data_IF_696021979742
#
_entry.id   IF_696021979742
#
_cell.length_a   1.000
_cell.length_b   1.000
_cell.length_c   1.000
_cell.angle_alpha   90.00
_cell.angle_beta   90.00
_cell.angle_gamma   90.00
#
_symmetry.space_group_name_H-M   'P 1'
#
loop_
_entity.id
_entity.type
_entity.pdbx_description
1 polymer ?
#
# COMPACT_ATOMS: atom_id res chain seq x y z
N UNK A 1 -9.39 1.61 27.27
CA UNK A 1 -8.85 2.59 27.33
C UNK A 1 -8.68 3.30 25.33
N UNK A 2 -9.00 4.26 24.86
CA UNK A 2 -8.97 4.86 23.56
C UNK A 2 -7.84 4.95 23.16
N UNK A 3 -6.96 4.19 22.23
CA UNK A 3 -6.07 4.46 21.16
C UNK A 3 -6.42 5.85 20.36
N UNK A 4 -5.58 6.30 20.47
CA UNK A 4 -5.83 7.75 19.57
C UNK A 4 -4.41 7.86 18.45
N UNK A 5 -3.31 7.25 18.74
CA UNK A 5 -2.07 7.54 18.29
C UNK A 5 -1.33 6.18 17.43
N UNK A 6 -1.00 6.76 15.75
CA UNK A 6 -0.72 5.19 14.61
C UNK A 6 0.91 5.88 14.47
N UNK A 7 1.61 5.11 14.23
CA UNK A 7 2.77 5.27 13.31
C UNK A 7 3.32 4.54 12.34
N UNK A 8 3.26 4.87 11.20
CA UNK A 8 3.01 4.65 10.11
C UNK A 8 4.80 4.43 9.28
N UNK A 9 5.37 3.42 9.08
CA UNK A 9 6.30 3.72 8.49
C UNK A 9 7.14 3.02 6.89
N UNK A 10 7.71 4.62 6.71
CA UNK A 10 7.42 5.32 5.15
C UNK A 10 8.87 5.32 4.26
N UNK A 11 9.72 4.27 5.09
CA UNK A 11 11.06 4.44 4.76
C UNK A 11 11.39 3.47 3.58
N UNK A 12 10.86 2.65 2.97
CA UNK A 12 11.09 2.09 1.64
C UNK A 12 11.93 2.91 0.38
N UNK A 13 12.42 2.26 -0.45
CA UNK A 13 12.92 3.06 -1.44
C UNK A 13 11.97 2.41 -2.93
N UNK A 14 11.22 1.32 -2.98
CA UNK A 14 10.12 1.02 -3.87
C UNK A 14 10.83 0.40 -4.67
N UNK A 15 12.23 -0.18 -4.89
CA UNK A 15 12.88 -0.42 -6.51
C UNK A 15 12.28 -1.40 -6.76
N UNK A 16 11.41 -2.47 -7.13
CA UNK A 16 10.73 -3.27 -7.37
C UNK A 16 9.69 -2.28 -8.65
N UNK A 17 9.21 -1.12 -8.21
CA UNK A 17 7.96 -0.30 -8.69
C UNK A 17 8.75 0.58 -9.71
N UNK A 18 10.29 0.79 -9.88
CA UNK A 18 10.60 0.91 -10.54
C UNK A 18 10.01 0.79 -12.69
N UNK A 19 9.94 2.07 -12.99
CA UNK A 19 10.64 3.45 -13.02
C UNK A 19 9.38 4.28 -12.14
N UNK A 20 8.30 3.50 -11.93
CA UNK A 20 7.59 4.47 -11.21
C UNK A 20 8.05 5.08 -9.63
N UNK A 21 8.85 4.83 -9.24
CA UNK A 21 9.40 5.05 -8.14
C UNK A 21 10.70 5.91 -7.89
N UNK A 22 11.29 6.09 -9.40
CA UNK A 22 12.35 7.09 -9.57
C UNK A 22 11.67 8.55 -9.07
N UNK A 23 10.56 8.77 -9.42
CA UNK A 23 10.63 10.38 -9.32
C UNK A 23 9.87 10.48 -7.98
N UNK A 24 8.81 10.02 -7.13
CA UNK A 24 7.87 9.51 -6.04
C UNK A 24 8.09 8.52 -4.86
N UNK A 25 8.39 8.37 -4.08
CA UNK A 25 8.20 7.15 -3.12
C UNK A 25 6.74 6.41 -3.22
N UNK A 26 7.33 5.26 -2.87
CA UNK A 26 6.26 4.40 -3.15
C UNK A 26 4.39 4.50 -2.51
N UNK A 27 4.86 4.73 -1.35
CA UNK A 27 3.58 5.12 -0.77
C UNK A 27 2.01 6.00 -1.43
N UNK A 28 3.00 7.12 -1.68
CA UNK A 28 2.52 8.19 -2.93
C UNK A 28 2.15 8.16 -3.93
N UNK A 29 2.12 6.93 -4.55
CA UNK A 29 2.04 6.63 -5.58
C UNK A 29 0.29 6.00 -5.89
N UNK A 30 -0.51 6.34 -7.23
CA UNK A 30 -1.93 6.83 -6.72
C UNK A 30 -2.46 5.46 -7.10
N UNK A 31 -3.43 5.30 -6.64
CA UNK A 31 -4.44 3.98 -6.55
C UNK A 31 -5.84 4.86 -6.20
N UNK A 32 -6.26 4.68 -7.49
CA UNK A 32 -7.24 5.79 -8.25
C UNK A 32 -7.32 7.17 -8.03
N UNK A 33 -7.49 8.10 -7.85
CA UNK A 33 -6.89 9.36 -7.67
C UNK A 33 -6.37 9.58 -6.23
N UNK A 34 -6.30 8.83 -5.63
CA UNK A 34 -5.53 9.55 -3.73
C UNK A 34 -4.34 8.27 -3.84
N UNK A 35 -3.21 9.25 -3.16
CA UNK A 35 -2.05 8.17 -2.56
C UNK A 35 -2.20 6.67 -2.10
N UNK A 36 -1.57 5.65 -2.35
CA UNK A 36 -2.07 4.55 -1.54
C UNK A 36 -2.14 4.44 -0.06
N UNK A 37 -0.97 5.04 0.76
CA UNK A 37 -1.19 5.70 2.35
C UNK A 37 -2.47 5.93 2.33
N UNK A 38 -2.77 7.04 1.46
CA UNK A 38 -4.22 7.18 1.95
C UNK A 38 -5.54 6.83 2.42
N UNK A 39 -5.27 5.70 2.08
CA UNK A 39 -6.32 4.42 2.32
C UNK A 39 -6.21 3.95 3.71
N UNK A 40 -4.88 3.70 3.99
CA UNK A 40 -4.11 3.48 5.60
C UNK A 40 -4.79 4.16 6.57
N UNK A 41 -4.51 5.68 6.51
CA UNK A 41 -4.68 6.56 7.52
C UNK A 41 -6.20 7.31 6.98
N UNK A 42 -7.01 6.83 6.34
CA UNK A 42 -8.53 6.92 6.26
C UNK A 42 -8.99 5.36 7.43
N UNK A 43 -8.26 4.90 6.91
CA UNK A 43 -8.41 3.47 7.72
C UNK A 43 -8.22 3.86 9.29
N UNK A 44 -7.14 4.12 9.77
CA UNK A 44 -6.96 4.64 11.25
C UNK A 44 -7.60 6.07 11.46
N UNK A 45 -7.97 6.78 10.54
CA UNK A 45 -8.89 7.66 11.02
C UNK A 45 -10.62 7.53 11.56
N UNK A 46 -11.00 6.57 10.68
CA UNK A 46 -12.30 5.97 10.93
C UNK A 46 -12.10 5.19 12.27
N UNK A 47 -11.39 4.31 12.60
CA UNK A 47 -10.90 3.76 14.04
C UNK A 47 -11.32 4.77 15.19
N UNK A 48 -10.77 6.07 15.15
CA UNK A 48 -10.83 7.12 16.06
C UNK A 48 -9.15 7.54 16.42
N UNK A 49 -8.58 7.13 15.17
CA UNK A 49 -7.07 7.55 15.65
C UNK A 49 -6.99 9.18 15.39
N UNK A 50 -6.17 9.91 16.14
CA UNK A 50 -6.47 11.27 16.23
C UNK A 50 -4.70 12.13 16.26
N UNK A 51 -3.93 11.23 16.01
CA UNK A 51 -2.38 11.11 15.22
C UNK A 51 -1.86 10.55 14.91
N UNK A 52 -1.49 10.44 13.89
CA UNK A 52 -0.51 9.67 12.69
C UNK A 52 1.18 10.25 12.68
N UNK A 53 1.89 9.45 13.52
CA UNK A 53 3.49 9.87 13.09
C UNK A 53 4.13 8.88 11.84
N UNK A 54 4.27 9.71 11.16
CA UNK A 54 4.41 8.88 9.40
C UNK A 54 6.77 9.15 9.94
N UNK A 55 6.79 7.77 10.14
CA UNK A 55 8.49 7.48 10.00
C UNK A 55 9.19 7.46 8.72
N UNK A 56 9.51 8.50 8.20
CA UNK A 56 10.48 8.93 7.04
C UNK A 56 12.10 8.38 6.90
N UNK A 57 12.12 7.53 5.91
CA UNK A 57 13.84 7.69 5.57
C UNK A 57 13.67 8.02 4.54
N UNK A 58 13.24 7.55 3.61
CA UNK A 58 12.80 8.30 1.80
C UNK A 58 12.39 9.24 1.05
N UNK A 59 13.17 10.85 1.12
CA UNK A 59 12.69 11.53 0.08
C UNK A 59 11.26 12.29 0.92
N UNK A 60 11.67 12.41 2.09
CA UNK A 60 10.33 13.04 3.11
C UNK A 60 9.87 14.35 2.36
N UNK A 61 10.48 15.44 1.88
CA UNK A 61 9.39 16.74 1.61
C UNK A 61 8.38 16.09 0.78
N UNK A 62 8.26 14.88 0.01
CA UNK A 62 7.21 14.84 -0.96
C UNK A 62 6.06 14.15 -0.31
N UNK A 63 6.22 13.19 0.70
CA UNK A 63 5.14 13.40 1.63
C UNK A 63 4.65 13.80 2.40
N UNK A 64 5.25 14.75 2.75
CA UNK A 64 4.61 16.25 3.61
C UNK A 64 3.71 16.98 2.86
N UNK A 65 3.83 17.16 1.47
CA UNK A 65 3.51 17.67 0.15
C UNK A 65 2.00 17.11 -0.09
N UNK A 66 1.94 15.90 -0.06
CA UNK A 66 0.72 15.23 -0.62
C UNK A 66 0.22 14.23 1.11
N UNK A 67 0.60 14.42 1.64
CA UNK A 67 -0.09 13.42 2.96
C UNK A 67 0.04 14.51 4.02
N UNK A 68 -0.76 15.85 4.04
CA UNK A 68 -0.87 16.05 5.12
C UNK A 68 -2.45 15.79 6.06
N UNK A 69 -3.41 15.05 5.87
CA UNK A 69 -4.54 14.46 6.50
C UNK A 69 -5.69 15.30 6.35
N UNK A 70 -5.83 16.38 6.39
CA UNK A 70 -6.53 17.49 6.24
C UNK A 70 -8.12 17.36 6.12
N UNK A 71 -8.27 16.66 5.06
CA UNK A 71 -9.21 15.57 4.34
C UNK A 71 -9.70 14.58 5.26
N UNK A 72 -8.99 14.14 6.18
CA UNK A 72 -9.59 13.32 7.08
C UNK A 72 -10.07 13.63 8.30
N UNK A 73 -9.38 14.73 9.19
CA UNK A 73 -9.40 15.29 10.10
C UNK A 73 -8.80 14.75 11.45
N UNK A 74 -7.29 13.96 10.56
CA UNK A 74 -6.25 13.56 11.26
C UNK A 74 -5.10 14.47 11.32
N UNK A 75 -4.10 14.23 12.37
CA UNK A 75 -3.35 15.01 12.51
C UNK A 75 -2.14 14.41 11.95
N UNK A 76 -1.20 14.78 10.88
CA UNK A 76 0.04 14.06 10.56
C UNK A 76 0.84 14.75 11.06
N UNK A 77 2.07 13.69 11.55
CA UNK A 77 3.93 14.64 12.32
C UNK A 77 4.52 13.79 11.21
N UNK A 78 5.46 14.01 10.94
CA UNK A 78 6.60 13.79 10.24
C UNK A 78 7.96 13.30 11.33
N UNK A 79 8.52 11.91 11.79
CA UNK A 79 9.47 11.74 11.94
C UNK A 79 10.57 11.40 11.25
N UNK A 80 11.83 11.61 11.67
CA UNK A 80 12.70 11.43 10.13
C UNK A 80 14.22 10.52 10.42
N UNK A 81 14.12 9.42 9.99
CA UNK A 81 15.56 8.48 10.56
C UNK A 81 16.81 9.01 10.09
N UNK A 82 17.72 9.10 10.27
CA UNK A 82 18.93 9.38 9.85
C UNK A 82 19.75 8.04 9.32
N UNK A 83 19.85 7.00 9.53
CA UNK A 83 19.97 5.58 9.25
C UNK A 83 18.68 4.62 9.30
N UNK A 84 18.43 3.61 8.41
CA UNK A 84 17.22 2.56 8.78
C UNK A 84 17.57 1.55 9.86
N UNK A 85 16.54 1.95 11.07
CA UNK A 85 16.77 1.41 11.98
C UNK A 85 15.90 -0.24 12.30
N UNK A 86 15.33 -0.55 11.40
CA UNK A 86 14.20 -1.50 11.16
C UNK A 86 12.63 -0.84 11.89
N UNK A 87 11.84 -1.63 11.44
CA UNK A 87 10.56 -1.68 11.84
C UNK A 87 9.85 -1.23 13.71
N UNK A 88 10.58 -2.61 14.29
CA UNK A 88 10.70 -2.05 15.82
C UNK A 88 11.76 -1.16 16.11
N UNK A 89 12.74 -1.05 15.94
CA UNK A 89 13.95 0.06 15.94
C UNK A 89 13.02 1.80 15.65
N UNK A 90 12.27 1.91 14.55
CA UNK A 90 12.16 2.76 14.51
C UNK A 90 11.13 3.48 15.39
N UNK A 91 10.28 2.31 16.06
CA UNK A 91 9.18 2.71 16.86
C UNK A 91 10.04 2.87 18.33
N UNK A 92 11.19 2.40 18.77
CA UNK A 92 12.16 2.57 19.81
C UNK A 92 12.65 3.97 19.91
N UNK A 93 12.98 4.63 18.46
CA UNK A 93 13.20 6.10 18.61
C UNK A 93 12.05 6.85 19.06
N UNK A 94 10.56 6.58 18.96
CA UNK A 94 9.88 7.65 18.67
C UNK A 94 9.22 6.92 20.51
N UNK A 95 9.70 6.19 21.28
CA UNK A 95 9.26 5.64 22.66
C UNK A 95 8.77 6.83 23.28
N UNK A 96 9.74 7.94 23.64
CA UNK A 96 8.95 8.79 24.52
C UNK A 96 7.87 9.91 23.85
N UNK A 97 7.94 9.54 22.92
CA UNK A 97 6.43 10.22 21.99
C UNK A 97 5.01 9.80 21.98
N UNK A 98 5.00 8.43 22.21
CA UNK A 98 3.88 6.85 21.82
C UNK A 98 2.86 6.96 23.37
N UNK A 99 2.00 6.53 23.12
CA UNK A 99 0.50 6.54 23.81
C UNK A 99 1.23 5.15 24.63
N UNK A 100 0.57 4.65 25.63
CA UNK A 100 0.74 3.65 26.41
C UNK A 100 0.38 2.34 25.56
N UNK A 101 -0.59 2.49 24.86
CA UNK A 101 -1.09 1.57 23.64
C UNK A 101 -1.48 2.68 22.18
N UNK A 102 -0.61 2.00 20.82
CA UNK A 102 -0.53 2.79 19.47
C UNK A 102 -0.69 1.48 18.47
N UNK A 103 -0.77 2.02 17.57
CA UNK A 103 -1.55 1.24 16.25
C UNK A 103 0.04 1.44 15.41
N UNK A 104 0.75 0.69 15.17
CA UNK A 104 1.96 0.73 14.22
C UNK A 104 1.59 -0.54 12.71
N UNK A 105 2.06 0.17 12.12
CA UNK A 105 1.88 0.26 10.38
C UNK A 105 3.27 -0.18 9.54
N UNK A 106 3.21 -1.02 8.59
CA UNK A 106 4.28 -0.44 7.21
C UNK A 106 2.63 0.29 6.22
N UNK A 107 3.98 1.46 5.97
CA UNK A 107 2.58 2.71 4.88
C UNK A 107 3.30 2.17 3.64
N UNK A 108 3.52 0.89 3.33
CA UNK A 108 4.22 0.23 2.00
C UNK A 108 3.23 -0.47 1.10
N UNK A 109 2.38 -0.97 2.34
CA UNK A 109 0.93 -2.01 1.60
C UNK A 109 -0.04 -1.11 1.22
N UNK A 110 -0.99 -1.11 0.80
CA UNK A 110 -2.33 -0.92 0.32
C UNK A 110 -3.21 -1.45 1.03
N UNK A 111 -3.69 -0.90 1.95
CA UNK A 111 -4.80 -0.59 3.24
C UNK A 111 -5.99 -0.17 3.45
N UNK A 112 -7.13 -0.94 2.61
CA UNK A 112 -8.65 -0.28 3.53
C UNK A 112 -9.39 -1.14 3.94
N UNK A 113 -9.07 -1.20 5.27
CA UNK A 113 -9.46 -1.77 6.46
C UNK A 113 -9.75 -1.53 7.72
N UNK A 114 -10.31 -2.62 8.65
CA UNK A 114 -11.23 -2.27 9.95
C UNK A 114 -10.30 -2.15 10.90
N UNK A 115 -9.43 -1.54 11.42
CA UNK A 115 -8.38 -0.90 12.65
C UNK A 115 -9.17 -0.53 13.72
N UNK A 116 -10.34 -0.41 13.69
CA UNK A 116 -11.25 -0.71 15.09
C UNK A 116 -11.24 -1.95 15.56
N UNK A 117 -11.89 -3.03 14.95
CA UNK A 117 -12.17 -4.62 14.96
C UNK A 117 -10.77 -4.90 16.13
N UNK A 118 -9.74 -4.55 14.95
CA UNK A 118 -8.52 -4.93 15.60
C UNK A 118 -7.83 -4.73 16.98
N UNK A 119 -8.02 -3.08 17.31
CA UNK A 119 -8.23 -2.55 18.64
C UNK A 119 -8.76 -3.22 19.53
N UNK A 120 -10.20 -3.05 18.90
CA UNK A 120 -11.15 -4.30 19.72
C UNK A 120 -10.54 -5.61 20.30
N UNK A 121 -10.10 -6.09 19.76
CA UNK A 121 -9.17 -7.64 19.94
C UNK A 121 -8.20 -7.25 21.02
N UNK A 122 -7.22 -6.82 20.61
CA UNK A 122 -6.04 -6.05 21.46
C UNK A 122 -6.60 -5.86 22.67
N UNK A 123 -7.76 -5.19 23.45
CA UNK A 123 -8.05 -4.83 24.19
C UNK A 123 -8.82 -5.73 24.97
N UNK A 124 -9.65 -6.73 24.56
CA UNK A 124 -10.26 -7.48 25.09
C UNK A 124 -10.02 -9.26 25.43
N UNK A 125 -8.46 -9.15 24.53
CA UNK A 125 -7.15 -10.22 25.08
C UNK A 125 -6.05 -9.68 26.04
N UNK A 126 -6.10 -8.88 25.96
CA UNK A 126 -5.13 -8.06 27.19
C UNK A 126 -3.50 -8.56 26.44
N UNK A 127 -3.80 -8.45 24.90
CA UNK A 127 -2.55 -9.03 24.30
C UNK A 127 -1.35 -7.68 24.66
N UNK A 128 0.14 -8.05 24.66
CA UNK A 128 1.20 -7.19 24.20
C UNK A 128 1.25 -7.12 22.93
N UNK A 129 0.91 -7.61 21.67
CA UNK A 129 0.93 -7.10 20.85
C UNK A 129 -0.25 -8.15 20.01
N UNK A 130 -1.52 -7.23 18.79
CA UNK A 130 -2.15 -8.24 18.03
C UNK A 130 -1.51 -7.57 16.73
N UNK A 131 -1.14 -8.69 15.94
CA UNK A 131 -1.23 -8.82 14.72
C UNK A 131 -2.16 -9.06 13.11
N UNK A 132 -2.49 -7.76 12.47
CA UNK A 132 -3.20 -8.68 12.04
C UNK A 132 -2.82 -9.50 10.71
N UNK A 133 -3.65 -10.53 10.45
CA UNK A 133 -3.41 -11.61 9.49
C UNK A 133 -4.10 -12.11 8.70
N UNK A 134 -3.84 -11.92 6.84
CA UNK A 134 -4.30 -12.35 5.87
C UNK A 134 -4.26 -13.49 5.07
N UNK A 135 -5.13 -14.39 4.76
CA UNK A 135 -4.32 -15.56 3.88
C UNK A 135 -3.92 -15.03 2.58
N UNK A 136 -3.03 -15.73 2.19
CA UNK A 136 -2.62 -15.50 0.60
C UNK A 136 -1.96 -16.77 0.06
N UNK A 137 -1.78 -17.05 -1.18
CA UNK A 137 -1.45 -18.03 -1.65
C UNK A 137 -0.05 -18.45 -1.81
N UNK A 138 0.73 -17.72 -1.81
CA UNK A 138 2.39 -17.70 -1.70
C UNK A 138 3.03 -17.03 -0.38
N UNK A 139 3.06 -17.14 0.41
CA UNK A 139 3.34 -17.01 1.76
C UNK A 139 5.04 -16.73 2.33
N UNK A 140 5.92 -17.18 1.50
CA UNK A 140 7.08 -17.27 1.80
C UNK A 140 7.77 -16.30 1.59
N UNK A 141 7.10 -14.84 1.02
CA UNK A 141 7.49 -13.29 1.15
C UNK A 141 7.51 -12.59 1.98
N UNK A 142 6.40 -13.57 3.42
CA UNK A 142 6.02 -12.63 4.40
C UNK A 142 6.32 -13.58 5.60
N UNK A 143 5.55 -12.91 7.11
CA UNK A 143 6.20 -13.57 7.89
C UNK A 143 4.64 -14.61 8.29
N UNK A 144 4.64 -16.03 8.50
CA UNK A 144 3.05 -16.64 8.66
C UNK A 144 3.66 -17.03 10.15
N UNK A 145 2.01 -16.88 10.85
CA UNK A 145 1.64 -17.25 11.61
C UNK A 145 0.84 -18.33 11.89
N UNK A 146 0.75 -19.20 13.07
CA UNK A 146 -0.18 -20.26 13.29
C UNK A 146 -1.04 -20.03 14.46
N UNK A 147 -2.16 -19.57 14.37
CA UNK A 147 -2.82 -19.32 15.47
C UNK A 147 -3.64 -20.29 16.39
N UNK A 148 -4.44 -20.47 17.62
CA UNK A 148 -4.62 -21.26 18.12
C UNK A 148 -6.55 -20.88 18.22
N UNK A 149 -7.37 -21.98 18.90
CA UNK A 149 -8.38 -21.50 18.88
C UNK A 149 -8.87 -20.08 19.40
N UNK A 150 -8.59 -19.88 19.95
CA UNK A 150 -8.46 -18.65 20.98
C UNK A 150 -7.88 -17.34 20.28
N UNK A 151 -7.21 -17.37 19.16
CA UNK A 151 -6.86 -16.72 17.96
C UNK A 151 -4.84 -16.45 18.52
N UNK A 152 -5.28 -16.93 19.51
CA UNK A 152 -3.62 -16.44 20.05
C UNK A 152 -2.57 -17.23 19.21
N UNK A 153 -1.23 -16.26 19.03
CA UNK A 153 -0.24 -16.92 18.03
C UNK A 153 0.42 -17.53 18.83
N UNK A 154 0.71 -19.01 18.37
CA UNK A 154 1.51 -19.89 18.90
C UNK A 154 2.96 -20.67 18.35
N UNK A 155 3.04 -20.29 17.28
CA UNK A 155 3.88 -20.00 15.94
C UNK A 155 3.86 -19.07 14.76
N UNK A 156 5.50 -17.92 14.98
CA UNK A 156 5.30 -17.07 13.91
C UNK A 156 6.75 -17.14 13.66
N UNK A 157 6.91 -17.24 12.19
CA UNK A 157 8.12 -17.08 11.37
C UNK A 157 8.04 -16.48 10.11
N UNK A 158 9.29 -15.63 10.24
CA UNK A 158 9.72 -14.76 9.45
C UNK A 158 10.46 -15.16 7.92
N UNK A 159 9.59 -14.96 6.45
CA UNK A 159 9.73 -15.71 5.42
C UNK A 159 10.34 -16.39 5.16
N UNK A 160 10.00 -17.66 5.52
CA UNK A 160 10.09 -19.22 5.96
C UNK A 160 10.43 -19.68 4.15
N UNK A 161 11.40 -20.97 4.04
CA UNK A 161 11.51 -21.63 2.65
C UNK A 161 10.29 -22.66 2.65
N UNK A 162 9.97 -22.81 1.13
CA UNK A 162 8.95 -23.87 1.11
C UNK A 162 8.41 -24.80 2.12
N UNK A 163 9.55 -25.37 2.33
CA UNK A 163 9.44 -26.74 3.58
C UNK A 163 9.29 -26.25 4.40
N UNK A 164 9.18 -25.12 4.79
CA UNK A 164 8.86 -24.73 6.44
C UNK A 164 7.77 -24.00 6.28
N UNK A 165 6.77 -23.79 5.58
CA UNK A 165 5.91 -23.30 5.44
C UNK A 165 4.71 -24.29 5.96
N UNK A 166 4.04 -23.56 7.29
CA UNK A 166 2.72 -24.63 8.08
C UNK A 166 1.81 -23.44 8.02
N UNK A 167 1.59 -22.21 7.53
CA UNK A 167 0.15 -21.64 7.35
C UNK A 167 -0.18 -20.75 6.37
N UNK A 168 -0.88 -20.15 5.36
CA UNK A 168 -1.03 -19.41 4.93
C UNK A 168 -1.24 -17.84 5.65
N UNK A 169 -1.80 -18.18 6.87
CA UNK A 169 -1.86 -16.74 7.34
C UNK A 169 -0.98 -16.16 7.32
N UNK A 170 -0.64 -14.36 6.70
CA UNK A 170 0.50 -13.95 7.02
C UNK A 170 0.36 -12.67 7.49
N UNK A 171 1.53 -12.03 8.15
CA UNK A 171 1.55 -10.43 8.84
C UNK A 171 1.14 -9.85 8.05
N UNK A 172 0.22 -9.02 7.87
CA UNK A 172 -0.06 -8.02 7.18
C UNK A 172 0.60 -6.38 7.65
N UNK A 173 1.37 -6.40 8.39
CA UNK A 173 2.30 -5.28 8.58
C UNK A 173 0.92 -4.36 9.35
N UNK A 174 0.07 -4.87 9.97
CA UNK A 174 -0.47 -3.98 10.67
C UNK A 174 -0.76 -4.53 11.99
N UNK A 175 -0.07 -3.41 13.33
CA UNK A 175 -0.07 -4.06 14.78
C UNK A 175 -0.53 -3.37 15.65
N UNK A 176 -1.49 -3.59 16.64
CA UNK A 176 -1.72 -2.89 18.10
C UNK A 176 -0.48 -3.32 18.95
N UNK A 177 -0.02 -2.57 19.51
CA UNK A 177 1.43 -2.40 20.34
C UNK A 177 1.15 -2.10 21.88
N UNK A 178 1.26 -2.22 23.07
CA UNK A 178 1.52 -2.39 24.28
C UNK A 178 2.94 -1.60 24.27
N UNK A 179 3.24 -0.30 24.53
CA UNK A 179 4.28 0.31 24.29
C UNK A 179 5.60 -0.34 25.37
N UNK A 180 5.14 -0.98 26.20
CA UNK A 180 6.29 -1.61 27.09
C UNK A 180 7.23 -2.71 26.33
N UNK A 181 6.38 -3.08 25.49
CA UNK A 181 7.20 -4.43 24.09
C UNK A 181 8.70 -3.58 24.12
N UNK A 182 8.53 -2.09 23.63
CA UNK A 182 9.64 -1.81 23.98
C UNK A 182 10.84 -1.65 24.43
N UNK A 183 11.05 -2.09 25.94
CA UNK A 183 11.75 -2.04 26.83
C UNK A 183 12.75 -3.46 26.15
N UNK A 184 12.32 -4.39 24.98
CA UNK A 184 13.29 -5.59 24.50
C UNK A 184 14.26 -5.00 23.03
N UNK A 185 13.64 -3.30 23.09
CA UNK A 185 14.38 -3.33 21.41
C UNK A 185 15.31 -2.54 22.20
N UNK A 186 16.50 -2.65 21.83
CA UNK A 186 18.15 -1.90 22.24
C UNK A 186 18.26 -0.63 21.55
N UNK A 187 18.21 0.07 22.07
CA UNK A 187 18.62 1.70 21.53
C UNK A 187 19.49 1.94 20.82
N UNK A 188 19.17 2.26 19.30
CA UNK A 188 19.94 2.85 18.26
C UNK A 188 20.49 1.38 17.63
N UNK A 189 20.40 0.66 17.42
CA UNK A 189 20.33 -0.64 16.40
C UNK A 189 19.23 -0.71 15.67
N UNK A 190 19.12 -1.56 14.70
CA UNK A 190 18.39 -2.24 13.45
C UNK A 190 17.96 -3.03 14.27
N UNK A 191 16.07 -3.10 14.78
CA UNK A 191 15.69 -4.73 15.03
C UNK A 191 14.46 -4.11 14.86
N UNK A 192 13.79 -5.65 14.17
CA UNK A 192 12.77 -5.58 13.12
C UNK A 192 11.40 -6.03 14.24
N UNK A 193 10.03 -6.22 14.26
CA UNK A 193 8.84 -6.57 14.40
C UNK A 193 8.84 -8.14 14.26
N UNK A 194 8.82 -8.28 13.00
CA UNK A 194 9.15 -10.15 12.21
C UNK A 194 10.13 -11.05 12.89
N UNK A 195 10.97 -10.51 12.85
CA UNK A 195 12.16 -11.23 13.23
C UNK A 195 12.46 -11.51 14.48
N UNK A 196 12.99 -10.39 15.15
CA UNK A 196 13.39 -10.07 16.26
C UNK A 196 12.41 -10.14 17.68
N UNK A 197 11.42 -8.82 17.28
CA UNK A 197 10.92 -8.35 18.69
C UNK A 197 9.22 -9.56 18.81
N UNK A 198 8.67 -9.91 17.87
CA UNK A 198 7.86 -10.79 17.91
C UNK A 198 7.74 -12.41 18.39
N UNK A 199 9.51 -12.88 18.31
CA UNK A 199 9.86 -14.17 18.40
C UNK A 199 10.07 -14.10 19.96
N UNK A 200 10.98 -12.96 20.66
CA UNK A 200 11.10 -12.35 22.01
C UNK A 200 10.37 -12.59 22.48
N UNK A 201 8.99 -11.62 22.07
CA UNK A 201 7.85 -12.02 23.29
C UNK A 201 6.78 -13.34 23.49
N UNK A 202 7.15 -13.96 22.33
CA UNK A 202 6.70 -15.82 22.51
C UNK A 202 7.03 -16.09 23.41
N UNK A 203 8.85 -15.97 23.21
CA UNK A 203 9.33 -16.72 24.14
C UNK A 203 9.71 -16.53 25.55
N UNK A 204 9.45 -15.05 25.58
CA UNK A 204 8.77 -15.07 27.29
C UNK A 204 7.47 -15.41 27.32
N UNK A 205 6.75 -15.71 26.81
CA UNK A 205 5.20 -16.45 27.21
C UNK A 205 4.07 -15.46 27.18
N UNK A 206 5.06 -14.00 26.34
CA UNK A 206 3.77 -13.13 26.45
C UNK A 206 2.50 -13.07 25.54
N UNK A 207 1.35 -12.72 25.56
CA UNK A 207 0.27 -12.99 24.66
C UNK A 207 0.11 -11.87 23.28
N UNK A 208 0.68 -13.11 22.38
CA UNK A 208 0.63 -12.33 20.85
C UNK A 208 -0.44 -12.56 20.20
N UNK A 209 -1.71 -11.73 19.88
CA UNK A 209 -2.87 -12.19 19.35
C UNK A 209 -2.85 -12.04 17.76
N UNK A 210 -3.25 -12.85 17.33
CA UNK A 210 -3.55 -12.37 15.71
C UNK A 210 -4.92 -12.22 15.38
N UNK A 211 -5.38 -11.07 14.03
CA UNK A 211 -6.78 -10.60 14.35
C UNK A 211 -6.58 -10.83 12.77
N UNK A 212 -7.98 -11.48 12.68
CA UNK A 212 -7.78 -11.57 10.84
C UNK A 212 -8.72 -10.60 9.96
N UNK A 213 -8.30 -10.03 9.11
CA UNK A 213 -8.07 -8.52 8.40
C UNK A 213 -9.26 -8.80 7.93
N UNK A 214 -10.07 -7.85 8.23
CA UNK A 214 -11.14 -7.41 6.94
C UNK A 214 -11.07 -6.43 6.34
N UNK A 215 -11.79 -6.13 5.12
CA UNK A 215 -11.31 -4.86 4.35
C UNK A 215 -10.21 -5.44 2.73
N UNK A 216 -9.82 -4.50 2.45
CA UNK A 216 -8.86 -4.76 1.30
C UNK A 216 -7.32 -4.11 1.95
N UNK A 217 -6.45 -5.41 1.11
CA UNK A 217 -5.46 -5.63 1.72
C UNK A 217 -4.55 -5.93 0.82
N UNK A 218 -3.29 -5.13 0.14
CA UNK A 218 -2.81 -5.72 -0.67
C UNK A 218 -1.35 -5.16 -0.87
N UNK A 219 -0.04 -6.01 -0.91
CA UNK A 219 0.81 -5.96 -0.78
C UNK A 219 1.62 -5.07 -2.13
N UNK A 220 1.81 -3.98 -2.58
CA UNK A 220 2.08 -3.53 -3.46
C UNK A 220 3.50 -3.47 -3.70
N UNK A 221 4.04 -4.26 -4.37
CA UNK A 221 5.57 -4.68 -4.05
C UNK A 221 6.03 -4.17 -6.24
N UNK A 222 4.76 -4.78 -6.48
CA UNK A 222 5.30 -4.64 -8.27
C UNK A 222 4.50 -4.09 -8.53
N UNK A 223 4.93 -3.94 -10.13
CA UNK A 223 4.03 -2.82 -11.11
C UNK A 223 2.20 -3.67 -11.14
N UNK A 224 2.27 -4.87 -11.06
CA UNK A 224 1.07 -5.79 -11.21
C UNK A 224 -0.07 -5.73 -9.96
N UNK A 225 0.88 -5.53 -8.98
CA UNK A 225 0.43 -4.91 -7.80
C UNK A 225 -0.33 -3.95 -7.43
N UNK A 226 -0.10 -2.96 -8.18
CA UNK A 226 -0.31 -1.34 -8.32
C UNK A 226 -1.94 -1.14 -9.06
N UNK A 227 -1.23 -2.34 -10.21
CA UNK A 227 -2.70 -2.67 -11.19
C UNK A 227 -3.43 -2.78 -10.51
N UNK A 228 -3.27 -4.21 -9.85
CA UNK A 228 -4.81 -5.01 -9.21
C UNK A 228 -5.16 -4.22 -8.06
N UNK A 229 -4.61 -3.29 -7.36
CA UNK A 229 -5.29 -2.23 -6.27
C UNK A 229 -6.10 -1.26 -7.06
N UNK A 230 -5.58 -0.79 -8.14
CA UNK A 230 -6.51 0.18 -8.34
C UNK A 230 -7.31 -0.38 -9.51
N UNK A 231 -7.89 -1.54 -9.65
CA UNK A 231 -8.86 -2.32 -10.41
C UNK A 231 -10.26 -2.70 -9.04
N UNK A 232 -8.78 -3.22 -8.41
CA UNK A 232 -10.09 -3.56 -6.51
C UNK A 232 -10.85 -2.42 -6.72
N UNK A 233 -10.25 -1.12 -6.45
CA UNK A 233 -10.94 0.26 -5.95
C UNK A 233 -11.63 0.83 -6.98
N UNK A 234 -11.58 0.69 -8.65
CA UNK A 234 -12.52 1.01 -9.29
C UNK A 234 -13.97 0.26 -9.09
N UNK A 235 -13.78 -1.54 -8.83
CA UNK A 235 -14.88 -1.98 -8.67
C UNK A 235 -15.55 -1.55 -7.34
N UNK A 236 -14.72 -1.15 -6.29
CA UNK A 236 -15.83 -1.09 -5.15
C UNK A 236 -16.14 0.75 -5.37
N UNK A 237 -15.79 1.66 -5.88
CA UNK A 237 -16.25 2.90 -5.72
C UNK A 237 -16.93 3.24 -6.81
N UNK A 238 -17.61 2.40 -8.11
CA UNK A 238 -18.36 2.60 -8.96
C UNK A 238 -18.71 4.04 -9.40
N UNK A 239 -17.36 4.44 -9.90
CA UNK A 239 -17.60 6.31 -10.55
C UNK A 239 -17.92 5.55 -11.94
N UNK A 240 -19.22 6.09 -12.19
CA UNK A 240 -19.49 5.82 -13.28
C UNK A 240 -19.51 7.52 -14.03
N UNK A 241 -18.53 7.99 -14.26
CA UNK A 241 -18.57 9.58 -14.37
C UNK A 241 -18.83 9.40 -15.99
N UNK A 242 -19.64 10.66 -16.37
CA UNK A 242 -20.30 10.19 -18.04
C UNK A 242 -19.68 11.03 -18.71
N UNK A 243 -18.42 10.71 -18.97
CA UNK A 243 -17.28 11.76 -19.47
C UNK A 243 -16.80 10.98 -20.70
N UNK A 244 -17.37 9.74 -20.94
CA UNK A 244 -16.80 9.01 -22.07
C UNK A 244 -17.56 8.98 -23.32
N UNK A 245 -17.43 9.37 -24.20
CA UNK A 245 -17.90 9.84 -25.77
C UNK A 245 -17.72 8.93 -26.76
N UNK A 246 -18.52 8.15 -27.15
CA UNK A 246 -18.59 6.74 -27.80
C UNK A 246 -17.75 5.90 -27.73
N UNK A 247 -17.58 5.09 -26.41
CA UNK A 247 -16.72 5.05 -25.77
C UNK A 247 -17.41 3.47 -25.58
N UNK A 248 -16.36 2.48 -25.90
CA UNK A 248 -16.94 0.66 -25.43
C UNK A 248 -15.80 0.52 -23.76
N UNK A 249 -17.01 0.33 -22.73
CA UNK A 249 -16.49 0.07 -21.49
C UNK A 249 -16.94 -1.12 -20.87
N UNK A 250 -15.95 -2.01 -20.65
CA UNK A 250 -15.94 -3.56 -19.92
C UNK A 250 -15.27 -4.10 -18.93
N UNK A 251 -15.57 -4.60 -18.03
CA UNK A 251 -15.22 -5.22 -16.96
C UNK A 251 -14.87 -3.55 -15.97
N UNK A 252 -13.97 -3.68 -15.16
CA UNK A 252 -13.90 -2.93 -14.23
C UNK A 252 -13.15 -1.89 -14.22
N UNK A 253 -13.65 -0.23 -14.02
CA UNK A 253 -13.30 0.76 -15.23
C UNK A 253 -12.96 1.92 -14.07
N UNK A 254 -12.10 2.65 -14.15
CA UNK A 254 -12.25 3.91 -13.55
C UNK A 254 -11.38 5.03 -14.08
N UNK A 255 -12.60 6.38 -13.99
CA UNK A 255 -12.23 7.67 -14.68
C UNK A 255 -11.87 8.79 -13.63
N UNK A 256 -10.93 9.12 -13.70
CA UNK A 256 -10.19 10.53 -12.70
C UNK A 256 -10.82 11.97 -13.44
N UNK A 257 -11.01 12.61 -12.07
CA UNK A 257 -11.31 14.20 -12.28
C UNK A 257 -10.70 14.91 -13.41
N UNK A 258 -11.12 15.27 -14.69
CA UNK A 258 -11.15 15.73 -15.71
C UNK A 258 -10.41 15.08 -16.60
N UNK A 259 -10.85 13.63 -16.51
CA UNK A 259 -10.30 13.16 -17.40
C UNK A 259 -11.22 12.77 -18.53
N UNK A 260 -10.85 12.73 -19.90
CA UNK A 260 -11.69 12.63 -21.13
C UNK A 260 -11.20 10.91 -21.88
N UNK A 261 -12.27 10.44 -21.86
CA UNK A 261 -12.24 8.93 -22.88
C UNK A 261 -13.27 9.38 -24.62
N UNK A 262 -12.67 9.11 -25.83
CA UNK A 262 -13.39 8.82 -26.51
C UNK A 262 -13.31 8.54 -28.01
N UNK A 263 -14.09 7.49 -28.40
CA UNK A 263 -13.82 6.74 -29.83
C UNK A 263 -13.03 5.60 -29.40
N UNK A 264 -13.37 5.32 -28.28
CA UNK A 264 -11.89 4.05 -27.39
C UNK A 264 -12.48 2.80 -26.75
N UNK A 265 -11.90 2.10 -26.76
CA UNK A 265 -12.27 0.87 -25.68
C UNK A 265 -11.54 0.58 -24.55
N UNK A 266 -12.25 0.24 -23.21
CA UNK A 266 -11.62 0.05 -22.07
C UNK A 266 -12.00 -0.80 -21.97
N UNK A 267 -10.86 -2.11 -21.17
CA UNK A 267 -11.06 -2.87 -20.78
C UNK A 267 -10.35 -3.35 -19.33
N UNK A 268 -10.68 -3.47 -18.45
CA UNK A 268 -10.39 -3.78 -17.25
C UNK A 268 -9.15 -2.45 -16.65
N UNK A 269 -9.89 -1.31 -16.89
CA UNK A 269 -8.70 -0.59 -17.11
C UNK A 269 -8.76 0.76 -16.33
N UNK A 270 -7.94 1.21 -15.94
CA UNK A 270 -7.84 2.98 -15.33
C UNK A 270 -7.56 4.33 -15.45
N UNK A 271 -7.92 4.85 -15.83
CA UNK A 271 -7.26 6.51 -16.30
C UNK A 271 -7.53 7.26 -14.68
N UNK A 272 -6.61 7.60 -14.60
CA UNK A 272 -6.66 8.98 -13.49
C UNK A 272 -6.80 10.20 -14.18
N UNK A 273 -7.19 11.36 -13.35
CA UNK A 273 -7.21 12.58 -13.67
C UNK A 273 -6.64 13.33 -14.50
N UNK A 274 -7.37 14.85 -15.11
CA UNK A 274 -6.45 15.30 -16.23
C UNK A 274 -6.11 14.54 -17.41
N UNK A 275 -6.12 13.06 -17.46
CA UNK A 275 -6.01 12.21 -18.55
C UNK A 275 -6.83 11.99 -19.91
N UNK A 276 -6.35 11.93 -20.98
CA UNK A 276 -7.14 12.20 -22.57
C UNK A 276 -6.77 11.05 -23.10
N UNK A 277 -8.00 10.06 -23.59
CA UNK A 277 -7.91 9.21 -24.25
C UNK A 277 -8.81 9.12 -25.52
N UNK A 278 -7.86 8.86 -26.56
CA UNK A 278 -8.65 9.37 -27.78
C UNK A 278 -8.35 8.15 -28.19
N UNK A 279 -9.29 7.96 -29.61
CA UNK A 279 -9.41 6.86 -30.42
C UNK A 279 -8.32 5.26 -30.36
N UNK A 280 -8.22 4.79 -29.00
CA UNK A 280 -7.16 3.80 -28.10
C UNK A 280 -8.33 2.76 -27.91
N UNK A 281 -7.24 1.56 -28.01
CA UNK A 281 -7.58 0.57 -26.90
C UNK A 281 -6.98 -0.03 -25.71
N UNK A 282 -7.30 0.60 -24.60
CA UNK A 282 -6.91 0.04 -23.36
C UNK A 282 -7.18 -1.52 -22.94
N UNK A 283 -6.07 -2.16 -22.53
CA UNK A 283 -7.15 -3.34 -21.66
C UNK A 283 -6.00 -3.78 -20.56
N UNK A 284 -6.21 -4.07 -19.43
CA UNK A 284 -5.53 -3.99 -18.18
C UNK A 284 -4.50 -2.61 -18.14
N UNK A 285 -4.84 -1.86 -17.95
CA UNK A 285 -4.32 -0.88 -18.01
C UNK A 285 -4.17 0.40 -17.14
N UNK A 286 -3.10 0.75 -16.55
CA UNK A 286 -3.19 1.92 -15.52
C UNK A 286 -2.40 3.60 -16.24
N UNK A 287 -3.36 4.20 -16.67
CA UNK A 287 -2.98 5.21 -17.28
C UNK A 287 -2.95 6.33 -16.27
N UNK A 288 -1.71 6.65 -15.82
CA UNK A 288 -1.68 8.02 -14.54
C UNK A 288 -1.90 8.83 -14.76
N UNK A 289 -1.58 10.27 -13.97
CA UNK A 289 -2.29 11.48 -14.09
C UNK A 289 -1.38 12.20 -15.27
N UNK A 290 -2.49 13.00 -16.12
CA UNK A 290 -2.34 13.75 -16.97
C UNK A 290 -1.66 13.47 -18.20
N UNK A 291 -1.89 12.13 -18.67
CA UNK A 291 -1.64 11.28 -20.11
C UNK A 291 -2.45 11.99 -20.96
N UNK A 292 -1.38 11.49 -22.29
CA UNK A 292 -2.38 11.74 -23.53
C UNK A 292 -1.97 10.69 -24.40
N UNK A 293 -3.14 9.68 -24.65
CA UNK A 293 -3.08 8.56 -25.71
C UNK A 293 -3.68 9.18 -26.56
N UNK A 294 -3.80 8.86 -28.02
CA UNK A 294 -4.53 8.88 -28.79
C UNK A 294 -3.95 8.20 -30.40
N UNK A 295 -4.92 7.28 -30.98
CA UNK A 295 -4.88 6.37 -31.35
C UNK A 295 -3.76 5.14 -31.44
N UNK A 296 -3.61 4.79 -30.36
CA UNK A 296 -2.73 3.86 -29.38
C UNK A 296 -3.45 2.44 -28.88
N UNK A 297 -2.51 1.89 -28.67
CA UNK A 297 -2.82 0.62 -28.07
C UNK A 297 -2.07 0.05 -27.10
N UNK A 298 -2.57 0.17 -25.86
CA UNK A 298 -2.09 -0.37 -24.26
C UNK A 298 -2.66 -1.46 -23.88
N UNK A 299 -1.26 -2.41 -23.77
CA UNK A 299 -2.02 -3.81 -23.04
C UNK A 299 -0.99 -4.39 -21.75
N UNK A 300 -1.59 -4.42 -20.47
CA UNK A 300 -1.26 -5.05 -19.85
C UNK A 300 0.18 -4.25 -19.42
N UNK A 301 -0.28 -2.58 -19.17
CA UNK A 301 0.66 -1.45 -19.05
C UNK A 301 0.46 -0.26 -17.67
N UNK A 302 1.75 -0.04 -17.55
CA UNK A 302 1.54 0.91 -16.76
C UNK A 302 2.17 2.51 -17.31
N UNK A 303 1.54 3.45 -17.97
CA UNK A 303 1.85 4.63 -18.34
C UNK A 303 1.93 5.61 -16.84
N UNK A 304 3.39 6.20 -16.39
CA UNK A 304 3.28 7.36 -15.42
C UNK A 304 2.99 8.22 -15.53
N UNK A 305 3.02 9.40 -14.83
CA UNK A 305 2.73 10.94 -14.61
C UNK A 305 2.58 11.67 -15.91
N UNK A 306 1.96 12.09 -16.70
CA UNK A 306 2.26 13.14 -17.81
C UNK A 306 2.69 12.21 -19.28
N UNK A 307 2.77 11.20 -19.59
CA UNK A 307 2.90 10.34 -20.63
C UNK A 307 2.36 10.58 -21.44
N UNK A 308 3.08 10.54 -22.90
CA UNK A 308 2.54 11.35 -24.47
C UNK A 308 2.28 10.20 -25.18
N UNK A 309 1.22 9.57 -25.51
CA UNK A 309 1.51 8.20 -26.91
C UNK A 309 0.66 8.88 -27.82
N UNK A 310 1.72 8.62 -28.97
CA UNK A 310 1.17 9.10 -30.19
C UNK A 310 0.06 8.38 -31.04
N UNK A 311 -0.40 8.15 -32.04
CA UNK A 311 -1.24 7.28 -32.98
C UNK A 311 0.02 6.35 -33.65
N UNK A 312 -0.63 5.42 -33.77
CA UNK A 312 -0.59 3.96 -34.12
C UNK A 312 0.21 3.37 -33.14
N UNK A 313 1.33 4.03 -32.07
CA UNK A 313 2.25 3.62 -31.06
C UNK A 313 1.36 1.89 -30.21
N UNK A 314 2.27 1.02 -30.30
CA UNK A 314 1.79 0.01 -28.80
C UNK A 314 2.68 -0.14 -27.66
N UNK A 315 2.33 0.06 -26.36
CA UNK A 315 2.86 0.04 -25.28
C UNK A 315 2.38 -1.32 -24.50
N UNK A 316 3.03 -2.48 -24.47
CA UNK A 316 2.66 -3.69 -24.33
C UNK A 316 3.32 -4.33 -23.22
N UNK A 317 2.84 -4.80 -21.91
CA UNK A 317 3.78 -5.76 -20.97
C UNK A 317 5.03 -4.56 -20.83
N UNK A 318 4.79 -3.30 -20.40
CA UNK A 318 5.46 -2.15 -19.96
C UNK A 318 4.95 -1.43 -19.10
N UNK A 319 5.94 -1.06 -18.37
CA UNK A 319 6.23 0.38 -17.46
C UNK A 319 6.80 1.44 -17.67
N UNK A 320 6.09 2.60 -17.84
CA UNK A 320 6.69 3.49 -18.48
C UNK A 320 7.22 4.25 -17.48
N UNK A 321 7.90 5.45 -17.54
CA UNK A 321 8.62 6.47 -16.78
C UNK A 321 7.30 7.48 -16.70
N UNK A 322 7.38 8.23 -15.96
CA UNK A 322 6.85 9.59 -15.83
C UNK A 322 7.51 10.46 -17.22
N UNK A 323 6.50 11.35 -17.29
CA UNK A 323 6.81 12.44 -18.53
C UNK A 323 7.28 11.18 -19.43
N UNK A 324 7.34 10.05 -19.78
CA UNK A 324 7.74 9.31 -21.36
C UNK A 324 6.80 9.44 -22.56
N UNK A 325 7.25 10.14 -23.31
CA UNK A 325 7.24 9.95 -24.95
C UNK A 325 7.25 8.93 -25.77
N UNK A 326 6.00 8.16 -26.26
CA UNK A 326 5.85 7.09 -27.60
C UNK A 326 5.89 7.55 -28.54
N UNK A 327 6.56 7.75 -29.49
CA UNK A 327 6.35 8.15 -31.01
C UNK A 327 5.60 7.37 -32.11
N UNK A 328 5.10 7.97 -32.76
CA UNK A 328 3.78 7.69 -33.56
C UNK A 328 4.12 5.98 -34.39
N UNK A 329 3.87 5.36 -34.24
CA UNK A 329 4.00 3.88 -34.73
C UNK A 329 5.29 3.25 -33.96
N UNK A 330 5.58 3.57 -32.73
CA UNK A 330 6.33 2.82 -32.32
C UNK A 330 5.90 1.73 -31.49
N UNK A 331 6.57 1.23 -31.29
CA UNK A 331 6.38 -0.85 -30.33
C UNK A 331 7.32 -0.34 -28.95
N UNK A 332 6.62 -0.58 -27.90
CA UNK A 332 7.46 -0.61 -26.73
C UNK A 332 6.58 -2.25 -25.40
N UNK A 333 7.34 -3.27 -25.91
CA UNK A 333 7.01 -4.66 -25.21
C UNK A 333 8.34 -4.77 -24.34
N UNK A 334 7.93 -5.16 -22.78
CA UNK A 334 9.49 -5.20 -22.22
C UNK A 334 9.32 -6.86 -21.75
N UNK A 335 7.82 -7.53 -21.78
CA UNK A 335 7.52 -8.26 -21.63
C UNK A 335 7.72 -8.17 -20.03
N UNK A 336 7.20 -7.50 -19.28
CA UNK A 336 6.86 -7.63 -18.08
C UNK A 336 5.83 -7.78 -17.29
N UNK A 337 5.60 -9.08 -16.65
CA UNK A 337 4.03 -8.78 -16.02
C UNK A 337 3.53 -7.47 -14.72
N UNK A 338 2.51 -7.46 -15.56
CA UNK A 338 1.59 -6.15 -15.37
C UNK A 338 0.40 -6.02 -15.01
#
# INVERSE_FOLDING_TARGET
MKVRQAVVMVGGKGTRLMPLTETKPKPILSVVDKPCIWYLIRSLARAGIEEVILACGYKPGMMEERCDGSDLGIRIRYAYEDEPMGTAGAMKLLEDQLDDTFVASNGDVFADIDVAEEIGVHQDTDAKITIALTPVDNPCEFGIARVDASGRISEFKEKPKPEEVFSNLINAGVYVLQKEVLSRVPPNQFFDFSKDLVPIILSEGGRVQGYSLSGIWMDVGRPYDLLGANLAMAKREHIRDHRAEDACIRGDFYMGPGSKVANSELISSVVLAGSKVENSRLERALVMRNCKVDGARIINSILGDGCIVKHGAEVLNAVLADNTVVESGQRIDEGRRV
#
